data_IF_887973796692
#
_entry.id   IF_887973796692
#
_cell.length_a   1.000
_cell.length_b   1.000
_cell.length_c   1.000
_cell.angle_alpha   90.00
_cell.angle_beta   90.00
_cell.angle_gamma   90.00
#
_symmetry.space_group_name_H-M   'P 1'
#
loop_
_entity.id
_entity.type
_entity.pdbx_description
1 polymer ?
#
# COMPACT_ATOMS: atom_id res chain seq x y z
N UNK A 1 -14.52 14.57 22.05
CA UNK A 1 -14.57 14.15 20.60
C UNK A 1 -13.45 15.17 19.76
N UNK A 2 -12.45 14.07 19.47
CA UNK A 2 -11.11 14.96 18.77
C UNK A 2 -11.57 15.86 17.82
N UNK A 3 -11.24 17.02 17.02
CA UNK A 3 -11.74 17.25 15.72
C UNK A 3 -10.67 16.58 14.57
N UNK A 4 -11.20 16.14 13.43
CA UNK A 4 -10.99 15.46 12.19
C UNK A 4 -8.76 15.82 11.86
N UNK A 5 -8.67 17.30 12.30
CA UNK A 5 -7.43 18.13 11.74
C UNK A 5 -6.70 18.20 12.84
N UNK A 6 -6.48 16.90 13.95
CA UNK A 6 -5.85 17.12 15.32
C UNK A 6 -5.30 15.57 15.10
N UNK A 7 -6.60 14.39 14.29
CA UNK A 7 -5.61 13.29 13.99
C UNK A 7 -4.88 12.54 12.57
N UNK A 8 -4.78 13.72 12.16
CA UNK A 8 -3.43 13.39 10.71
C UNK A 8 -2.16 13.47 11.20
N UNK A 9 -1.22 12.58 11.04
CA UNK A 9 0.14 12.35 11.74
C UNK A 9 1.47 13.55 10.84
N UNK A 10 0.78 13.38 9.62
CA UNK A 10 1.46 13.83 8.35
C UNK A 10 1.32 15.79 8.64
N UNK A 11 2.98 16.62 9.03
CA UNK A 11 2.63 17.99 8.51
C UNK A 11 3.73 17.85 7.69
N UNK A 12 3.57 19.49 6.68
CA UNK A 12 4.12 19.71 5.77
C UNK A 12 5.80 20.09 6.06
N UNK A 13 6.72 19.44 5.07
CA UNK A 13 8.11 19.71 5.41
C UNK A 13 8.29 18.17 6.51
N UNK A 14 8.00 17.58 7.04
CA UNK A 14 8.00 16.79 8.05
C UNK A 14 8.63 15.35 6.83
N UNK A 15 9.40 14.52 7.04
CA UNK A 15 9.81 13.59 6.52
C UNK A 15 8.68 11.98 6.17
N UNK A 16 8.25 11.29 5.14
CA UNK A 16 7.29 10.52 5.82
C UNK A 16 8.12 9.33 6.01
N UNK A 17 7.56 8.45 7.10
CA UNK A 17 8.08 7.34 7.73
C UNK A 17 7.06 6.40 7.49
N UNK A 18 7.67 5.61 6.54
CA UNK A 18 6.98 4.31 6.34
C UNK A 18 7.67 3.41 6.41
N UNK A 19 6.34 2.17 7.12
CA UNK A 19 7.15 0.93 7.34
C UNK A 19 6.71 -0.17 5.61
N UNK A 20 7.57 -1.44 6.02
CA UNK A 20 7.08 -2.52 5.23
C UNK A 20 5.65 -2.53 5.26
N UNK A 21 4.67 -3.08 4.46
CA UNK A 21 3.61 -3.33 4.91
C UNK A 21 3.75 -5.02 5.52
N UNK A 22 4.58 -5.60 4.83
CA UNK A 22 4.74 -7.14 5.12
C UNK A 22 5.58 -7.72 6.79
N UNK A 23 5.62 -8.59 7.63
CA UNK A 23 6.20 -8.89 8.64
C UNK A 23 7.56 -9.33 7.97
N UNK A 24 7.01 -9.91 6.64
CA UNK A 24 8.83 -10.73 6.05
C UNK A 24 8.45 -10.15 5.02
N UNK A 25 9.95 -10.48 3.96
CA UNK A 25 10.54 -9.80 2.70
C UNK A 25 9.34 -10.85 1.78
N UNK A 26 8.62 -9.99 0.84
CA UNK A 26 8.00 -10.47 -0.44
C UNK A 26 9.01 -11.47 -0.99
N UNK A 27 8.70 -12.75 -1.49
CA UNK A 27 9.31 -13.43 -2.39
C UNK A 27 9.69 -12.75 -3.88
N UNK A 28 8.04 -12.58 -4.36
CA UNK A 28 8.47 -11.33 -6.05
C UNK A 28 7.43 -10.01 -5.28
N UNK A 29 7.99 -9.44 -5.88
CA UNK A 29 6.83 -7.76 -6.09
C UNK A 29 6.59 -7.41 -7.96
N UNK A 30 5.14 -7.04 -7.77
CA UNK A 30 5.11 -6.79 -8.69
C UNK A 30 4.62 -5.22 -9.04
N UNK A 31 5.20 -4.43 -9.41
CA UNK A 31 5.38 -3.21 -9.56
C UNK A 31 4.00 -2.35 -9.86
N UNK A 32 3.65 -1.26 -9.28
CA UNK A 32 2.56 -0.03 -9.99
C UNK A 32 2.87 0.19 -11.40
N UNK A 33 2.11 0.53 -12.52
CA UNK A 33 1.95 1.13 -13.48
C UNK A 33 0.60 0.57 -14.13
N UNK A 34 0.98 0.80 -15.95
CA UNK A 34 0.26 0.54 -17.46
C UNK A 34 0.78 -0.86 -17.70
N UNK A 35 -0.38 -1.48 -17.87
CA UNK A 35 0.69 -2.81 -18.61
C UNK A 35 -0.37 -3.56 -19.76
N UNK A 36 0.54 -3.57 -20.96
CA UNK A 36 -0.66 -4.39 -22.00
C UNK A 36 -0.56 -5.91 -21.31
N UNK A 37 -2.44 -6.03 -21.04
CA UNK A 37 -2.57 -7.39 -21.45
C UNK A 37 -2.95 -8.44 -22.12
N UNK A 38 -2.16 -9.13 -22.65
CA UNK A 38 -2.37 -10.20 -23.85
C UNK A 38 -3.36 -11.22 -23.71
N UNK A 39 -3.91 -11.43 -22.75
CA UNK A 39 -4.56 -12.43 -22.71
C UNK A 39 -6.29 -11.25 -22.86
N UNK A 40 -6.36 -9.84 -22.75
CA UNK A 40 -7.62 -9.25 -22.83
C UNK A 40 -7.13 -8.11 -24.04
N UNK A 41 -6.08 -8.17 -25.01
CA UNK A 41 -5.52 -7.66 -25.70
C UNK A 41 -5.83 -5.65 -25.94
N UNK A 42 -5.58 -5.33 -24.51
CA UNK A 42 -6.00 -3.98 -23.62
C UNK A 42 -4.84 -3.50 -22.63
N UNK A 43 -4.59 -2.18 -23.01
CA UNK A 43 -3.92 -1.74 -21.79
C UNK A 43 -4.29 -1.41 -20.25
N UNK A 44 -4.14 -2.01 -19.00
CA UNK A 44 -4.80 -2.12 -18.23
C UNK A 44 -3.92 -1.04 -17.01
N UNK A 45 -4.50 -0.47 -15.81
CA UNK A 45 -3.83 0.22 -14.91
C UNK A 45 -3.66 -0.62 -13.50
N UNK A 46 -2.34 -1.55 -13.15
CA UNK A 46 -1.95 -1.91 -12.35
C UNK A 46 -2.21 -1.29 -11.05
N UNK A 47 -3.00 -0.87 -10.23
CA UNK A 47 -3.44 0.38 -9.21
C UNK A 47 -3.10 -0.21 -7.68
N UNK A 48 -1.83 -0.59 -7.78
CA UNK A 48 -1.20 -0.95 -6.49
C UNK A 48 0.06 -1.67 -6.75
N UNK A 49 0.61 -2.17 -5.65
CA UNK A 49 1.77 -3.28 -6.21
C UNK A 49 1.52 -4.58 -5.04
N UNK A 50 1.54 -6.27 -6.22
CA UNK A 50 1.38 -6.83 -5.36
C UNK A 50 2.62 -7.69 -4.79
N UNK A 51 2.79 -7.83 -3.51
CA UNK A 51 3.45 -8.57 -2.90
C UNK A 51 3.10 -9.84 -2.57
N UNK A 52 4.10 -11.13 -3.11
CA UNK A 52 4.25 -12.42 -3.08
C UNK A 52 4.66 -12.65 -1.82
N UNK A 53 3.43 -13.46 -0.81
CA UNK A 53 3.73 -13.86 0.31
C UNK A 53 2.75 -14.84 0.80
N UNK A 54 3.48 -16.37 1.83
CA UNK A 54 2.46 -16.97 2.46
C UNK A 54 0.97 -16.72 3.02
N UNK A 55 0.04 -17.31 2.65
CA UNK A 55 -1.03 -17.38 3.05
C UNK A 55 -1.39 -17.04 4.52
N UNK A 56 -1.95 -16.07 5.18
CA UNK A 56 -2.10 -16.09 6.69
C UNK A 56 -0.83 -14.96 7.13
N UNK A 57 0.01 -14.71 6.23
CA UNK A 57 1.11 -14.09 6.47
C UNK A 57 0.48 -12.36 7.26
N UNK A 58 0.90 -11.72 8.31
CA UNK A 58 0.01 -10.53 8.92
C UNK A 58 0.23 -9.24 7.76
N UNK A 59 -0.60 -8.38 7.62
CA UNK A 59 -0.39 -7.08 7.21
C UNK A 59 -0.07 -6.41 8.16
N UNK A 60 0.29 -5.01 8.02
CA UNK A 60 0.48 -3.63 8.69
C UNK A 60 0.33 -2.78 8.07
N UNK A 61 -0.63 -1.72 8.44
CA UNK A 61 -0.26 -0.62 8.06
C UNK A 61 1.04 0.14 7.72
N UNK A 62 1.36 0.83 6.62
CA UNK A 62 1.88 1.32 6.09
C UNK A 62 2.76 3.10 7.06
N UNK A 63 1.56 3.13 7.33
CA UNK A 63 1.37 4.94 7.82
C UNK A 63 0.07 4.98 9.39
N UNK A 64 0.52 5.41 10.30
CA UNK A 64 -0.58 5.59 10.91
C UNK A 64 -1.77 6.29 10.75
N UNK A 65 -3.33 6.03 10.75
CA UNK A 65 -4.34 6.23 10.05
C UNK A 65 -5.67 5.62 11.00
N UNK A 66 -7.10 5.88 10.17
CA UNK A 66 -8.25 5.51 10.77
C UNK A 66 -8.95 4.54 9.51
N UNK A 67 -8.93 3.45 9.89
CA UNK A 67 -9.52 2.29 8.85
C UNK A 67 -10.92 3.14 8.92
N UNK A 68 -11.50 3.32 7.47
CA UNK A 68 -12.75 3.72 7.14
C UNK A 68 -13.22 2.37 6.63
N UNK A 69 -14.36 1.97 6.20
CA UNK A 69 -15.28 1.11 5.63
C UNK A 69 -16.58 2.07 4.34
#
# INVERSE_FOLDING_TARGET
MLKPDQAWPLRPGDPLRLVYPLAVPATEVDLYGWRYSESRQAWRMHAGQDLVVAEGTSVLAMLPGHVVL
#
